data_IF_438741151251
#
_entry.id   IF_438741151251
#
_cell.length_a   1.000
_cell.length_b   1.000
_cell.length_c   1.000
_cell.angle_alpha   90.00
_cell.angle_beta   90.00
_cell.angle_gamma   90.00
#
_symmetry.space_group_name_H-M   'P 1'
#
loop_
_entity.id
_entity.type
_entity.pdbx_description
1 polymer ?
#
# COMPACT_ATOMS: atom_id res chain seq x y z
N UNK A 1 -6.87 2.23 -27.02
CA UNK A 1 -7.72 1.84 -25.54
C UNK A 1 -7.20 3.62 -24.90
N UNK A 2 -7.96 4.06 -24.40
CA UNK A 2 -8.08 5.02 -23.95
C UNK A 2 -8.27 5.03 -22.12
N UNK A 3 -7.35 5.00 -21.49
CA UNK A 3 -7.69 4.90 -20.05
C UNK A 3 -7.06 6.63 -19.66
N UNK A 4 -8.28 7.20 -18.41
CA UNK A 4 -8.16 8.46 -17.76
C UNK A 4 -7.97 8.00 -16.55
N UNK A 5 -7.14 8.62 -15.43
CA UNK A 5 -7.07 8.41 -13.68
C UNK A 5 -6.82 9.89 -13.32
N UNK A 6 -8.47 10.31 -12.73
CA UNK A 6 -8.61 11.24 -11.66
C UNK A 6 -7.93 10.23 -10.89
N UNK A 7 -6.98 11.24 -9.39
CA UNK A 7 -6.38 10.95 -8.46
C UNK A 7 -6.81 11.89 -7.38
N UNK A 8 -7.12 11.70 -6.13
CA UNK A 8 -7.12 12.58 -4.95
C UNK A 8 -6.48 12.10 -3.74
N UNK A 9 -5.54 12.76 -3.04
CA UNK A 9 -5.49 12.28 -1.81
C UNK A 9 -6.45 12.80 -0.54
N UNK A 10 -6.46 12.14 0.15
CA UNK A 10 -7.41 12.09 1.18
C UNK A 10 -6.76 12.40 2.23
N UNK A 11 -6.18 13.25 2.95
CA UNK A 11 -5.09 13.56 4.25
C UNK A 11 -5.80 12.74 5.27
N UNK A 12 -7.16 13.21 6.02
CA UNK A 12 -8.05 13.11 6.77
C UNK A 12 -7.65 11.56 6.85
N UNK A 13 -8.17 10.45 5.71
CA UNK A 13 -8.31 9.17 5.20
C UNK A 13 -7.49 8.32 5.48
N UNK A 14 -6.09 9.64 5.17
CA UNK A 14 -4.79 8.74 4.50
C UNK A 14 -5.17 7.69 3.44
N UNK A 15 -5.89 8.12 2.48
CA UNK A 15 -6.42 7.40 1.33
C UNK A 15 -5.74 8.06 -0.22
N UNK A 16 -5.53 7.25 -0.85
CA UNK A 16 -5.47 7.72 -2.32
C UNK A 16 -6.53 6.93 -2.79
N UNK A 17 -7.48 8.00 -3.26
CA UNK A 17 -8.90 7.96 -4.23
C UNK A 17 -8.71 8.11 -5.37
N UNK A 18 -9.18 6.79 -6.40
CA UNK A 18 -8.87 7.06 -7.45
C UNK A 18 -10.29 6.26 -8.38
N UNK A 19 -10.58 7.33 -9.00
CA UNK A 19 -11.56 6.79 -10.63
C UNK A 19 -10.43 6.90 -11.71
N UNK A 20 -10.95 5.68 -12.17
CA UNK A 20 -10.28 5.63 -13.57
C UNK A 20 -11.36 4.93 -14.92
N UNK A 21 -11.32 5.59 -16.09
CA UNK A 21 -12.25 5.65 -17.10
C UNK A 21 -11.57 5.36 -18.49
N UNK A 22 -11.86 4.09 -18.49
CA UNK A 22 -11.46 2.87 -20.20
C UNK A 22 -12.10 3.03 -21.09
N UNK A 23 -12.37 3.36 -22.13
CA UNK A 23 -12.36 4.01 -23.22
C UNK A 23 -12.20 2.96 -24.43
N UNK A 24 -13.33 1.80 -25.13
CA UNK A 24 -12.27 1.32 -26.21
C UNK A 24 -13.72 0.56 -27.12
N UNK A 25 -13.72 1.15 -28.30
CA UNK A 25 -14.90 0.89 -29.55
C UNK A 25 -16.02 1.20 -28.79
N UNK A 26 -16.02 2.86 -28.47
CA UNK A 26 -16.91 3.22 -27.98
C UNK A 26 -17.94 2.49 -27.07
N UNK A 27 -17.75 1.71 -26.06
CA UNK A 27 -17.53 1.20 -24.86
C UNK A 27 -16.96 1.79 -23.60
N UNK A 28 -17.07 2.89 -22.27
CA UNK A 28 -17.02 3.45 -21.50
C UNK A 28 -17.44 2.35 -19.69
N UNK A 29 -15.91 2.21 -19.41
CA UNK A 29 -16.26 1.93 -17.78
C UNK A 29 -15.26 2.93 -16.82
N UNK A 30 -16.45 2.76 -15.50
CA UNK A 30 -15.78 2.88 -14.95
C UNK A 30 -15.18 2.79 -13.74
N UNK A 31 -14.15 2.49 -12.95
CA UNK A 31 -13.81 1.82 -11.88
C UNK A 31 -13.34 2.61 -10.85
N UNK A 32 -13.61 2.31 -9.54
CA UNK A 32 -12.60 3.37 -8.33
C UNK A 32 -11.81 2.51 -7.74
N UNK A 33 -10.45 2.92 -6.67
CA UNK A 33 -9.45 2.31 -6.45
C UNK A 33 -9.29 3.50 -5.54
N UNK A 34 -9.26 2.83 -4.03
CA UNK A 34 -8.85 3.33 -2.70
C UNK A 34 -7.69 3.14 -1.99
N UNK A 35 -6.66 3.50 -1.75
CA UNK A 35 -5.54 2.91 -1.35
C UNK A 35 -5.18 3.70 -0.16
N UNK A 36 -4.59 2.37 0.80
CA UNK A 36 -3.98 3.11 2.49
C UNK A 36 -2.64 3.53 2.19
N UNK A 37 -2.20 4.99 2.14
CA UNK A 37 -1.00 5.06 1.84
C UNK A 37 -0.07 5.21 3.48
N UNK A 38 0.61 4.57 3.58
CA UNK A 38 1.53 4.38 5.30
C UNK A 38 3.01 4.53 4.54
N UNK A 39 3.72 5.45 5.57
CA UNK A 39 4.76 5.05 5.63
C UNK A 39 5.30 4.10 6.78
N UNK A 40 6.68 3.42 6.31
CA UNK A 40 7.08 2.05 6.83
C UNK A 40 7.31 2.89 8.10
N UNK A 41 7.20 3.65 8.88
CA UNK A 41 6.86 3.60 10.48
C UNK A 41 5.19 3.89 10.85
N UNK A 42 4.65 4.38 10.50
CA UNK A 42 3.29 4.10 10.10
C UNK A 42 2.96 2.68 10.04
N UNK A 43 3.49 1.94 9.50
CA UNK A 43 2.93 -0.04 9.25
C UNK A 43 3.42 -0.48 10.83
N UNK A 44 4.67 -0.15 10.99
CA UNK A 44 5.50 -0.21 12.17
C UNK A 44 4.67 -0.34 13.19
N UNK A 45 4.28 1.05 13.40
CA UNK A 45 3.23 1.47 15.02
C UNK A 45 2.11 0.69 14.81
N UNK A 46 1.27 0.78 13.54
CA UNK A 46 0.33 -0.09 13.20
C UNK A 46 0.36 -1.64 13.90
N UNK A 47 1.34 -2.14 13.62
CA UNK A 47 1.71 -4.00 14.06
C UNK A 47 2.20 -3.90 15.32
N UNK A 48 2.58 -2.87 16.23
CA UNK A 48 2.83 -3.19 17.28
C UNK A 48 1.46 -2.61 18.21
N UNK A 49 0.55 -1.80 17.82
CA UNK A 49 -0.61 -1.63 18.31
C UNK A 49 -1.63 -2.56 18.59
N UNK A 50 -1.34 -3.83 17.45
CA UNK A 50 -2.16 -4.90 17.06
C UNK A 50 -1.76 -6.26 18.08
N UNK A 51 -0.27 -5.61 18.82
CA UNK A 51 0.67 -6.94 19.40
C UNK A 51 1.62 -7.65 18.40
N UNK A 52 1.66 -7.46 17.07
CA UNK A 52 2.76 -7.37 16.27
C UNK A 52 3.83 -6.87 16.76
N UNK A 53 4.69 -7.45 16.88
CA UNK A 53 6.57 -6.91 16.97
C UNK A 53 7.58 -7.42 16.29
N UNK A 54 8.70 -7.07 16.10
CA UNK A 54 10.06 -7.57 15.33
C UNK A 54 10.07 -7.14 13.61
N UNK A 55 9.20 -6.10 13.20
CA UNK A 55 9.22 -6.03 11.85
C UNK A 55 10.22 -5.89 11.08
N UNK A 56 10.48 -7.27 9.92
CA UNK A 56 11.47 -7.13 9.18
C UNK A 56 10.76 -6.59 7.54
N UNK A 57 11.78 -5.53 7.30
CA UNK A 57 11.69 -5.13 5.82
C UNK A 57 12.18 -5.62 4.42
N UNK A 58 11.69 -6.34 3.24
CA UNK A 58 12.45 -7.04 2.63
C UNK A 58 11.84 -6.19 1.18
N UNK A 59 13.10 -5.91 0.41
CA UNK A 59 12.90 -5.74 -1.18
C UNK A 59 12.81 -6.14 -2.11
N UNK A 60 12.61 -7.84 -2.29
CA UNK A 60 12.00 -8.70 -2.61
C UNK A 60 11.46 -10.50 -1.77
N UNK A 61 11.03 -10.72 -2.32
CA UNK A 61 10.42 -12.13 -2.12
C UNK A 61 11.79 -13.09 -1.50
N UNK A 62 13.22 -12.87 -1.95
CA UNK A 62 14.57 -13.32 -1.31
C UNK A 62 14.68 -12.89 -0.58
N UNK A 63 14.23 -11.74 0.42
CA UNK A 63 14.59 -11.28 1.76
C UNK A 63 16.15 -10.35 1.22
N UNK A 64 16.23 -9.62 0.19
CA UNK A 64 17.42 -8.87 0.12
C UNK A 64 16.81 -7.59 0.86
N UNK A 65 17.13 -7.10 1.59
CA UNK A 65 16.83 -5.94 2.37
C UNK A 65 15.91 -4.83 1.62
N UNK A 66 15.05 -4.36 2.56
CA UNK A 66 14.29 -2.82 1.56
C UNK A 66 14.91 -1.68 2.16
N UNK A 67 15.46 -1.49 0.55
CA UNK A 67 15.87 0.16 0.67
C UNK A 67 15.44 1.03 -0.27
N UNK A 68 16.03 2.25 -0.70
CA UNK A 68 15.49 3.44 -1.19
C UNK A 68 15.91 2.94 -2.75
N UNK A 69 14.67 2.66 -3.71
CA UNK A 69 14.62 2.42 -5.06
C UNK A 69 14.42 0.64 -5.17
N UNK A 70 14.01 0.23 -3.99
CA UNK A 70 13.45 -1.30 -3.64
C UNK A 70 11.89 -1.23 -4.36
N UNK A 71 11.59 -1.65 -5.52
CA UNK A 71 10.48 -1.62 -6.21
C UNK A 71 8.53 -1.99 -5.30
N UNK A 72 9.05 -2.81 -4.44
CA UNK A 72 7.87 -3.00 -3.45
C UNK A 72 8.37 -3.05 -2.02
N UNK A 73 8.16 -2.66 -0.98
CA UNK A 73 8.12 -3.39 0.53
C UNK A 73 7.45 -4.61 0.46
N UNK A 74 7.68 -5.71 0.98
CA UNK A 74 7.61 -7.05 1.69
C UNK A 74 7.92 -6.72 2.90
N UNK A 75 6.74 -7.04 4.10
CA UNK A 75 7.24 -6.67 5.56
C UNK A 75 6.64 -8.27 6.41
N UNK A 76 7.14 -8.69 7.31
CA UNK A 76 7.28 -9.76 8.05
C UNK A 76 7.43 -9.25 9.27
N UNK A 77 6.21 -9.81 10.16
CA UNK A 77 6.04 -9.61 11.65
C UNK A 77 5.74 -10.87 12.40
N UNK A 78 5.63 -10.44 13.63
CA UNK A 78 5.04 -12.00 14.67
C UNK A 78 4.70 -11.44 15.77
N UNK A 79 3.86 -12.26 16.52
CA UNK A 79 2.95 -12.17 17.53
C UNK A 79 3.79 -11.94 18.38
N UNK A 80 3.71 -10.98 19.41
CA UNK A 80 4.59 -11.08 20.67
C UNK A 80 3.13 -11.92 21.76
N UNK A 81 3.84 -12.89 22.05
CA UNK A 81 2.92 -13.62 23.53
C UNK A 81 3.73 -12.85 24.61
N UNK A 82 3.59 -11.67 25.67
CA UNK A 82 3.58 -11.44 26.76
C UNK A 82 4.20 -12.71 27.75
N UNK A 83 5.48 -12.06 27.73
CA UNK A 83 6.43 -12.93 28.87
C UNK A 83 5.89 -13.15 30.20
#
# INVERSE_FOLDING_TARGET
>A
MLILEERHYDQLERRLKSEWTFARRGKVEKRSLSIRLYTYRELCTLFEQEGFGRPKAFGSLTREPFEIGSPRLYLSTTIVEDM
#
